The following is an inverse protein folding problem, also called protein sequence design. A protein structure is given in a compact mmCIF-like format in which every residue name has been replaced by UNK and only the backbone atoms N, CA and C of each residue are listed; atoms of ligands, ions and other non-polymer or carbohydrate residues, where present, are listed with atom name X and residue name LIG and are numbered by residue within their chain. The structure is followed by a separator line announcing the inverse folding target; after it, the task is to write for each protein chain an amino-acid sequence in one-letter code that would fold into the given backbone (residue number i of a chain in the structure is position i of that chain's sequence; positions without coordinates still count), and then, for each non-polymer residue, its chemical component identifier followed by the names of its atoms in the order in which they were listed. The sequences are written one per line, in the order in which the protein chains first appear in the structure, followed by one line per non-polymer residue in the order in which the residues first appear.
data_IF_483913234276
#
_entry.id   IF_483913234276
#
_cell.length_a   1.000
_cell.length_b   1.000
_cell.length_c   1.000
_cell.angle_alpha   90.00
_cell.angle_beta   90.00
_cell.angle_gamma   90.00
#
_symmetry.space_group_name_H-M   'P 1'
#
loop_
_entity.id
_entity.type
_entity.pdbx_description
1 polymer ?
#
# COMPACT_ATOMS: atom_id res chain seq x y z
N UNK A 1 16.12 11.26 3.34
CA UNK A 1 14.92 11.71 2.48
C UNK A 1 15.19 13.18 2.03
N UNK A 2 15.98 14.07 1.79
CA UNK A 2 15.77 15.30 1.59
C UNK A 2 15.72 16.10 0.18
N UNK A 3 15.28 14.96 -0.27
CA UNK A 3 14.28 15.41 -2.05
C UNK A 3 13.60 15.46 -2.48
N UNK A 4 12.70 14.38 -1.57
CA UNK A 4 11.05 13.75 -1.91
C UNK A 4 10.10 14.13 -0.95
N UNK A 5 9.00 14.46 -1.39
CA UNK A 5 8.31 14.84 -0.79
C UNK A 5 7.23 13.99 -0.32
N UNK A 6 7.13 12.74 -0.35
CA UNK A 6 6.16 11.69 0.05
C UNK A 6 6.97 10.67 -0.58
N UNK A 7 7.07 9.48 0.59
CA UNK A 7 7.92 7.92 0.70
C UNK A 7 6.87 7.49 -0.02
N UNK A 8 7.09 6.57 -0.73
CA UNK A 8 6.14 5.34 -1.09
C UNK A 8 6.67 3.91 -0.87
N UNK A 9 6.27 3.24 -0.09
CA UNK A 9 6.16 1.60 0.22
C UNK A 9 5.82 0.85 -1.00
N UNK A 10 6.74 -0.17 -1.27
CA UNK A 10 6.40 -1.13 -2.34
C UNK A 10 5.75 -2.21 -1.77
N UNK A 11 4.58 -2.77 -2.91
CA UNK A 11 3.82 -3.17 -2.30
C UNK A 11 4.08 -4.44 -1.74
N UNK A 12 5.15 -5.62 -2.13
CA UNK A 12 5.84 -6.69 -1.69
C UNK A 12 5.99 -6.70 -0.08
N UNK A 13 6.68 -5.71 0.18
CA UNK A 13 7.19 -5.10 1.43
C UNK A 13 6.04 -4.30 2.41
N UNK A 14 5.01 -4.55 1.86
CA UNK A 14 3.84 -3.91 3.09
C UNK A 14 3.76 -4.86 4.27
N UNK A 15 4.06 -5.74 4.97
CA UNK A 15 4.43 -6.65 5.75
C UNK A 15 5.73 -6.69 6.43
N UNK A 16 6.70 -5.74 6.07
CA UNK A 16 7.89 -6.00 6.25
C UNK A 16 8.18 -4.89 7.47
N UNK A 17 8.49 -5.09 8.84
CA UNK A 17 8.16 -4.48 10.21
C UNK A 17 9.01 -3.61 10.15
N UNK A 18 10.29 -4.15 9.79
CA UNK A 18 11.67 -3.14 10.09
C UNK A 18 11.61 -1.92 8.80
N UNK A 19 10.82 -2.75 7.82
CA UNK A 19 10.94 -1.69 6.32
C UNK A 19 9.81 -0.41 6.73
N UNK A 20 8.97 -0.65 7.34
CA UNK A 20 7.76 -0.06 7.59
C UNK A 20 8.51 1.21 8.43
N UNK A 21 8.51 0.55 9.67
CA UNK A 21 9.10 1.40 10.89
C UNK A 21 10.05 2.15 10.42
N UNK A 22 11.32 1.95 9.42
CA UNK A 22 12.44 2.63 9.59
C UNK A 22 11.42 4.09 8.41
N UNK A 23 10.97 3.81 7.40
CA UNK A 23 10.00 4.85 6.71
C UNK A 23 9.36 5.67 7.27
N UNK A 24 8.60 5.26 7.97
CA UNK A 24 7.20 6.25 8.52
C UNK A 24 8.50 6.83 9.99
N UNK A 25 9.31 6.58 10.04
CA UNK A 25 10.30 7.17 11.08
C UNK A 25 11.13 8.12 10.35
N UNK A 26 11.30 8.42 9.19
CA UNK A 26 11.71 9.34 8.66
C UNK A 26 11.24 10.86 8.38
N UNK A 27 9.86 10.73 8.98
CA UNK A 27 8.49 12.15 9.29
C UNK A 27 8.26 12.80 8.20
N UNK A 28 8.61 12.17 6.80
CA UNK A 28 7.64 12.50 6.08
C UNK A 28 6.17 11.99 5.66
N UNK A 29 5.31 12.65 4.69
CA UNK A 29 4.46 12.00 4.22
C UNK A 29 4.90 9.84 3.51
N UNK A 30 4.01 9.13 4.08
CA UNK A 30 4.10 7.98 3.54
C UNK A 30 2.93 7.50 2.64
N UNK A 31 2.63 7.10 1.55
CA UNK A 31 2.11 6.42 0.63
C UNK A 31 2.41 4.62 0.56
N UNK A 32 1.61 3.97 1.09
CA UNK A 32 2.01 2.58 1.76
C UNK A 32 0.95 1.81 0.66
N UNK A 33 1.10 1.19 -0.60
CA UNK A 33 0.86 0.32 -1.20
C UNK A 33 0.20 -0.99 -0.98
N UNK A 34 -1.18 -1.31 -1.06
CA UNK A 34 -1.62 -2.80 -0.80
C UNK A 34 -0.82 -3.79 -1.82
N UNK A 35 -0.44 -4.87 -0.61
CA UNK A 35 0.12 -6.07 -1.32
C UNK A 35 -1.60 -6.89 -1.94
N UNK A 36 -0.81 -7.28 -3.37
CA UNK A 36 -2.10 -8.02 -4.13
C UNK A 36 -2.08 -9.32 -3.60
N UNK A 37 -1.48 -10.09 -2.61
CA UNK A 37 -1.67 -10.73 -1.35
C UNK A 37 -2.56 -10.41 0.09
N UNK A 38 -3.16 -9.25 -0.11
CA UNK A 38 -3.52 -8.91 1.17
C UNK A 38 -5.28 -8.23 0.86
N UNK A 39 -6.37 -8.72 1.76
CA UNK A 39 -7.28 -7.97 1.75
C UNK A 39 -7.72 -6.57 2.27
N UNK A 40 -7.98 -6.10 1.88
CA UNK A 40 -8.47 -4.51 2.51
C UNK A 40 -8.54 -3.97 3.82
N UNK A 41 -9.09 -4.87 4.59
CA UNK A 41 -8.72 -4.78 6.40
C UNK A 41 -7.36 -5.65 6.87
N UNK A 42 -6.99 -6.52 6.09
CA UNK A 42 -5.26 -6.28 6.69
C UNK A 42 -4.47 -5.35 6.56
N UNK A 43 -5.09 -3.99 5.81
CA UNK A 43 -4.03 -2.99 5.89
C UNK A 43 -4.33 -2.04 7.34
N UNK A 44 -5.02 -2.18 8.33
CA UNK A 44 -5.40 -1.83 9.54
C UNK A 44 -4.78 -1.75 10.13
N UNK A 45 -3.65 -3.37 10.68
CA UNK A 45 -2.32 -3.67 11.30
C UNK A 45 -1.17 -3.22 10.56
N UNK A 46 -1.36 -2.70 9.21
CA UNK A 46 -0.14 -2.19 8.42
C UNK A 46 -0.21 -0.86 8.99
N UNK A 47 -1.26 -0.07 9.10
CA UNK A 47 -1.45 1.75 9.29
C UNK A 47 -0.87 1.80 10.78
N UNK A 48 -1.89 0.98 11.65
CA UNK A 48 -1.47 1.18 13.14
C UNK A 48 0.39 0.99 13.25
N UNK A 49 0.79 0.30 12.94
CA UNK A 49 2.36 0.18 12.98
C UNK A 49 2.93 1.02 12.16
N UNK A 50 2.24 1.80 11.24
CA UNK A 50 3.09 2.89 10.40
C UNK A 50 2.40 4.19 11.48
N UNK A 51 1.31 4.06 12.14
CA UNK A 51 1.40 5.24 12.81
C UNK A 51 2.17 5.30 14.61
N UNK A 52 2.60 3.81 15.12
CA UNK A 52 3.42 3.53 16.43
C UNK A 52 4.62 4.27 15.96
N UNK A 53 5.19 4.56 15.09
CA UNK A 53 6.14 5.70 15.16
C UNK A 53 6.19 7.10 14.87
N UNK A 54 5.24 7.31 15.11
CA UNK A 54 4.85 9.21 15.50
C UNK A 54 4.77 9.57 14.42
N UNK A 55 4.26 9.04 13.06
CA UNK A 55 4.10 9.52 12.08
C UNK A 55 2.37 9.39 11.41
N UNK A 56 1.71 10.62 11.63
CA UNK A 56 0.24 10.55 11.31
C UNK A 56 0.22 10.57 9.73
N UNK A 57 1.15 11.29 8.74
CA UNK A 57 0.85 11.54 7.70
C UNK A 57 0.88 10.00 6.82
N UNK A 58 0.32 9.24 6.97
CA UNK A 58 0.00 7.85 6.25
C UNK A 58 -1.16 8.10 4.96
N UNK A 59 -0.58 7.48 3.78
CA UNK A 59 -1.78 6.99 2.93
C UNK A 59 -1.89 5.75 2.49
N UNK A 60 -3.31 4.71 2.45
CA UNK A 60 -2.81 3.75 2.08
C UNK A 60 -3.34 3.72 0.57
N UNK A 61 -2.93 3.01 -0.44
CA UNK A 61 -3.19 2.86 -1.82
C UNK A 61 -4.11 1.72 -2.57
N UNK A 62 -4.57 1.27 -3.07
CA UNK A 62 -4.96 0.40 -3.56
C UNK A 62 -4.65 -0.01 -5.06
N UNK A 63 -3.91 -1.29 -5.49
CA UNK A 63 -3.49 -1.21 -7.07
C UNK A 63 -3.64 -2.69 -7.75
N UNK A 64 -5.23 -3.34 -6.75
CA UNK A 64 -5.56 -4.52 -7.41
C UNK A 64 -4.85 -5.89 -6.47
N UNK A 65 -5.43 -6.76 -6.31
CA UNK A 65 -5.26 -8.30 -5.94
C UNK A 65 -5.42 -9.56 -6.70
N UNK A 66 -4.33 -10.18 -6.35
CA UNK A 66 -3.91 -11.63 -6.93
C UNK A 66 -5.08 -12.19 -7.31
N UNK A 67 -5.69 -12.69 -8.74
CA UNK A 67 -6.96 -12.85 -9.68
C UNK A 67 -6.31 -14.11 -10.39
N UNK A 68 -5.81 -15.30 -9.66
CA UNK A 68 -5.46 -16.71 -10.93
C UNK A 68 -4.05 -15.93 -10.86
N UNK A 69 -3.66 -16.51 -11.95
CA UNK A 69 -1.81 -16.12 -12.19
C UNK A 69 -1.85 -15.19 -13.29
N UNK A 70 -1.12 -14.59 -13.14
CA UNK A 70 -0.50 -13.69 -14.03
C UNK A 70 -1.56 -12.09 -14.63
N UNK A 71 -2.42 -12.31 -13.53
CA UNK A 71 -3.95 -11.09 -13.44
C UNK A 71 -4.00 -10.39 -12.08
N UNK A 72 -4.34 -9.56 -12.26
CA UNK A 72 -4.89 -9.02 -10.96
C UNK A 72 -6.56 -8.44 -11.33
N UNK A 73 -7.56 -8.70 -10.07
CA UNK A 73 -8.56 -7.62 -9.97
C UNK A 73 -8.87 -6.55 -9.12
N UNK A 74 -9.37 -5.18 -9.17
CA UNK A 74 -9.46 -4.52 -8.29
C UNK A 74 -10.90 -4.68 -7.63
N UNK A 75 -10.77 -5.00 -6.57
CA UNK A 75 -12.05 -5.06 -5.92
C UNK A 75 -12.66 -3.45 -5.61
N UNK A 76 -13.46 -2.52 -6.54
CA UNK A 76 -13.88 -1.60 -5.42
C UNK A 76 -14.44 -0.96 -4.40
N UNK A 77 -15.03 -2.41 -3.42
CA UNK A 77 -15.01 -1.74 -1.56
C UNK A 77 -13.44 -2.01 -1.24
N UNK A 78 -12.91 -1.72 -1.35
CA UNK A 78 -11.58 -1.88 -0.56
C UNK A 78 -11.28 -0.67 -0.34
N UNK A 79 -11.80 0.77 -1.58
CA UNK A 79 -11.33 2.16 -1.30
C UNK A 79 -12.42 2.59 -0.06
N UNK A 80 -13.90 1.49 0.42
CA UNK A 80 -14.41 1.69 1.18
C UNK A 80 -13.59 1.43 2.32
N UNK A 81 -13.66 -0.05 2.23
CA UNK A 81 -13.15 -0.34 3.78
C UNK A 81 -11.48 0.21 4.18
N UNK A 82 -10.64 0.29 3.01
CA UNK A 82 -9.77 0.95 3.39
C UNK A 82 -9.72 2.29 4.40
N UNK A 83 -10.72 3.18 4.17
CA UNK A 83 -11.48 4.33 4.66
C UNK A 83 -11.27 4.33 6.14
N UNK A 84 -11.99 3.22 6.74
CA UNK A 84 -11.80 2.54 8.04
C UNK A 84 -10.76 3.01 8.62
N UNK A 85 -9.54 3.00 8.29
CA UNK A 85 -8.03 2.85 8.75
C UNK A 85 -7.53 4.16 9.05
N UNK A 86 -8.67 5.74 9.08
CA UNK A 86 -8.34 6.97 9.02
C UNK A 86 -7.28 7.71 8.04
N UNK A 87 -7.19 6.97 7.31
CA UNK A 87 -6.11 7.55 6.31
C UNK A 87 -6.62 8.03 5.05
N UNK A 88 -5.93 8.95 4.08
CA UNK A 88 -6.46 8.67 2.80
C UNK A 88 -6.31 7.81 2.17
N UNK A 89 -6.92 7.50 0.83
CA UNK A 89 -7.03 6.23 -0.02
C UNK A 89 -6.85 6.74 -1.42
N UNK A 90 -5.69 6.47 -1.68
CA UNK A 90 -5.01 6.53 -3.35
C UNK A 90 -5.40 5.48 -4.10
N UNK A 91 -5.87 5.38 -5.09
CA UNK A 91 -5.73 4.20 -6.16
C UNK A 91 -4.90 4.70 -7.55
N UNK A 92 -3.88 3.56 -7.68
CA UNK A 92 -3.14 3.38 -8.50
C UNK A 92 -3.56 2.73 -10.17
N UNK A 93 -4.24 3.82 -10.73
CA UNK A 93 -4.85 2.88 -12.20
C UNK A 93 -3.64 2.48 -12.87
N UNK A 94 -3.10 2.72 -13.19
CA UNK A 94 -1.67 1.79 -13.56
C UNK A 94 -1.39 0.95 -13.25
N UNK A 95 -1.15 1.00 -12.29
CA UNK A 95 -0.66 -0.96 -11.93
C UNK A 95 -2.04 -1.69 -11.51
N UNK A 96 -3.28 -1.43 -11.52
CA UNK A 96 -4.42 -2.32 -11.15
C UNK A 96 -5.08 -2.67 -12.31
N UNK A 97 -3.94 -2.15 -13.71
CA UNK A 97 -4.60 -3.34 -14.67
C UNK A 97 -3.31 -3.62 -15.54
N UNK A 98 -2.46 -4.23 -15.05
CA UNK A 98 -1.11 -4.72 -15.11
C UNK A 98 -1.34 -6.36 -15.22
N UNK A 99 -0.76 -6.64 -16.31
CA UNK A 99 -0.63 -8.20 -16.53
C UNK A 99 0.74 -8.80 -15.75
N UNK A 100 0.81 -9.45 -14.62
CA UNK A 100 1.90 -9.67 -13.92
C UNK A 100 2.87 -10.81 -14.69
N UNK A 101 4.04 -10.36 -14.80
CA UNK A 101 4.60 -11.69 -15.82
C UNK A 101 4.09 -12.08 -17.13
N UNK A 102 2.76 -10.82 -18.01
CA UNK A 102 2.33 -11.94 -18.64
C UNK A 102 3.47 -11.13 -20.01
N UNK A 103 4.14 -11.23 -20.33
CA UNK A 103 5.30 -10.82 -21.39
C UNK A 103 6.65 -11.66 -21.36
N UNK A 104 6.23 -12.56 -20.21
CA UNK A 104 7.89 -13.61 -19.85
C UNK A 104 7.84 -14.44 -21.09
N UNK A 105 9.19 -14.49 -21.64
CA UNK A 105 9.46 -15.17 -21.94
C UNK A 105 10.01 -16.97 -21.69
#
# INVERSE_FOLDING_TARGET
ASVVDVLQTPAFLVRQTDFITKVCAAGKPVNIKKGQFLAPWDMKPVVEKAKATGNEQIMVCERGASFGYNNLVSDMRSLAVMRETGCPVVFDATHSVQLPGGQGT
#
